data_IF_778258752812
#
_entry.id   IF_778258752812
#
_cell.length_a   1.000
_cell.length_b   1.000
_cell.length_c   1.000
_cell.angle_alpha   90.00
_cell.angle_beta   90.00
_cell.angle_gamma   90.00
#
_symmetry.space_group_name_H-M   'P 1'
#
loop_
_entity.id
_entity.type
_entity.pdbx_description
1 polymer ?
#
# COMPACT_ATOMS: atom_id res chain seq x y z
N UNK A 1 13.42 -18.50 14.85
CA UNK A 1 13.39 -17.32 14.54
C UNK A 1 13.28 -16.39 15.90
N UNK A 2 14.00 -15.64 16.28
CA UNK A 2 14.05 -14.48 17.63
C UNK A 2 12.51 -14.05 17.41
N UNK A 3 12.13 -14.13 18.77
CA UNK A 3 10.92 -13.77 18.91
C UNK A 3 10.83 -12.41 19.36
N UNK A 4 10.00 -11.59 18.67
CA UNK A 4 9.31 -10.22 18.51
C UNK A 4 8.60 -9.65 19.47
N UNK A 5 9.59 -8.85 20.40
CA UNK A 5 9.06 -7.92 21.71
C UNK A 5 7.97 -7.05 21.16
N UNK A 6 6.58 -7.05 21.66
CA UNK A 6 5.11 -6.33 21.64
C UNK A 6 4.85 -5.76 22.29
N UNK A 7 4.76 -4.42 22.43
CA UNK A 7 4.00 -3.66 24.16
C UNK A 7 2.98 -3.16 23.68
N UNK A 8 1.86 -3.54 24.70
CA UNK A 8 0.67 -2.84 24.46
C UNK A 8 0.51 -2.16 26.03
N UNK A 9 -0.21 -0.95 25.40
CA UNK A 9 -0.13 -0.03 26.68
C UNK A 9 -1.73 0.36 26.23
N UNK A 10 -2.44 0.25 27.20
CA UNK A 10 -3.80 0.73 27.19
C UNK A 10 -4.48 0.74 28.92
N UNK A 11 -5.20 1.82 29.29
CA UNK A 11 -5.42 2.08 30.94
C UNK A 11 -6.38 1.05 31.34
N UNK A 12 -7.02 0.35 30.56
CA UNK A 12 -8.14 -0.53 30.79
C UNK A 12 -7.71 -2.34 31.16
N UNK A 13 -7.33 -2.85 32.25
CA UNK A 13 -7.19 -3.54 32.43
C UNK A 13 -7.37 -5.18 31.98
N UNK A 14 -9.21 -4.68 31.99
CA UNK A 14 -10.00 -5.83 30.82
C UNK A 14 -9.87 -6.04 29.43
N UNK A 15 -9.15 -4.71 28.62
CA UNK A 15 -8.60 -4.92 27.63
C UNK A 15 -7.37 -5.45 27.33
N UNK A 16 -6.12 -5.33 28.09
CA UNK A 16 -4.86 -5.98 28.52
C UNK A 16 -5.23 -7.47 28.56
N UNK A 17 -6.10 -7.66 29.37
CA UNK A 17 -6.13 -9.23 29.79
C UNK A 17 -7.16 -10.05 28.26
N UNK A 18 -8.35 -9.13 27.86
CA UNK A 18 -8.49 -9.55 26.58
C UNK A 18 -7.69 -9.95 25.25
N UNK A 19 -6.44 -8.79 24.85
CA UNK A 19 -5.63 -9.07 23.80
C UNK A 19 -4.53 -10.23 24.44
N UNK A 20 -4.10 -10.46 25.65
CA UNK A 20 -3.27 -10.81 26.52
C UNK A 20 -3.79 -12.58 25.68
N UNK A 21 -5.33 -12.85 26.36
CA UNK A 21 -5.79 -14.27 26.09
C UNK A 21 -6.29 -14.20 24.41
N UNK A 22 -6.12 -13.17 23.77
CA UNK A 22 -6.55 -13.48 22.41
C UNK A 22 -5.30 -13.96 21.47
N UNK A 23 -4.02 -13.31 22.14
CA UNK A 23 -2.75 -13.53 21.25
C UNK A 23 -2.07 -15.05 21.73
N UNK A 24 -2.57 -15.43 22.95
CA UNK A 24 -2.01 -16.65 24.02
C UNK A 24 -1.09 -17.14 22.39
N UNK A 25 -2.23 -17.98 21.46
CA UNK A 25 -1.39 -18.58 20.47
C UNK A 25 -0.51 -18.18 19.31
N UNK A 26 0.03 -17.12 19.55
CA UNK A 26 1.24 -16.73 18.92
C UNK A 26 2.42 -16.74 19.90
N UNK A 27 2.58 -17.04 21.45
CA UNK A 27 3.63 -16.90 21.92
C UNK A 27 4.88 -17.68 21.90
N UNK A 28 4.63 -18.56 20.57
CA UNK A 28 6.29 -19.03 20.04
C UNK A 28 6.83 -17.55 19.27
N UNK A 29 5.84 -17.10 18.32
CA UNK A 29 6.40 -16.06 17.76
C UNK A 29 6.48 -14.79 18.25
N UNK A 30 5.82 -14.16 19.56
CA UNK A 30 6.09 -13.13 19.66
C UNK A 30 6.05 -13.49 21.49
N UNK A 31 7.04 -11.89 21.86
CA UNK A 31 6.82 -11.49 23.26
C UNK A 31 6.12 -10.78 24.01
N UNK A 32 5.25 -11.04 24.85
CA UNK A 32 3.82 -10.02 24.93
C UNK A 32 4.39 -9.10 26.45
N UNK A 33 4.56 -7.79 26.57
CA UNK A 33 4.50 -6.86 27.26
C UNK A 33 3.58 -6.10 27.47
N UNK A 34 3.29 -5.60 28.51
CA UNK A 34 1.54 -4.84 29.04
C UNK A 34 2.49 -3.62 29.88
N UNK A 35 1.89 -2.53 29.46
CA UNK A 35 1.80 -1.52 30.47
C UNK A 35 0.13 -0.61 30.63
N UNK A 36 -0.21 -0.39 31.79
CA UNK A 36 -1.27 0.37 31.91
C UNK A 36 -1.12 1.72 31.97
N UNK A 37 0.01 2.61 31.27
CA UNK A 37 0.05 4.21 30.78
C UNK A 37 1.24 4.08 30.21
N UNK A 38 1.52 5.47 29.96
CA UNK A 38 2.80 5.84 29.17
C UNK A 38 3.80 5.75 29.44
N UNK A 39 3.70 6.46 30.89
CA UNK A 39 4.88 6.88 32.10
C UNK A 39 5.20 4.54 32.22
N UNK A 40 4.84 4.27 32.72
CA UNK A 40 4.98 2.51 32.83
C UNK A 40 5.47 1.99 31.33
N UNK A 41 4.82 2.17 29.67
CA UNK A 41 5.68 1.99 28.98
C UNK A 41 6.94 2.44 28.40
N UNK A 42 7.25 4.00 28.77
CA UNK A 42 8.11 4.05 28.83
C UNK A 42 9.81 3.58 29.85
N UNK A 43 9.30 3.03 31.05
CA UNK A 43 9.82 2.79 31.61
C UNK A 43 10.53 0.99 31.49
N UNK A 44 9.43 -0.03 30.84
CA UNK A 44 9.45 -1.04 30.28
C UNK A 44 10.73 -0.93 29.12
N UNK A 45 10.72 0.10 28.08
CA UNK A 45 11.21 0.43 26.59
C UNK A 45 12.85 0.50 27.37
N UNK A 46 12.97 1.52 28.83
CA UNK A 46 13.99 1.28 28.92
C UNK A 46 14.87 -0.20 29.34
N UNK A 47 14.12 -0.70 30.21
CA UNK A 47 14.23 -2.34 30.45
C UNK A 47 15.06 -3.04 29.29
N UNK A 48 13.77 -3.41 28.49
CA UNK A 48 13.60 -4.08 27.48
C UNK A 48 13.98 -3.71 25.97
N UNK A 49 14.05 -4.06 25.16
CA UNK A 49 14.14 -4.03 23.47
C UNK A 49 12.65 -4.47 23.17
N UNK A 50 11.88 -3.30 22.40
CA UNK A 50 11.05 -3.25 21.95
C UNK A 50 10.57 -3.26 20.64
N UNK A 51 10.64 -4.17 19.94
CA UNK A 51 10.12 -4.18 18.33
C UNK A 51 8.76 -3.69 17.89
N UNK A 52 7.98 -3.61 18.26
CA UNK A 52 6.88 -3.14 18.38
C UNK A 52 5.55 -2.76 19.64
N UNK A 53 5.26 -1.38 19.46
CA UNK A 53 4.56 -0.87 20.65
C UNK A 53 2.71 -0.39 20.09
N UNK A 54 2.08 -1.40 20.84
CA UNK A 54 0.41 -0.83 20.59
C UNK A 54 -0.37 0.19 21.63
N UNK A 55 -0.39 1.42 21.27
CA UNK A 55 -1.03 2.41 22.33
C UNK A 55 -2.43 1.87 21.95
N UNK A 56 -3.30 2.29 23.39
CA UNK A 56 -4.41 3.31 22.99
C UNK A 56 -4.00 4.08 22.79
N UNK A 57 -5.34 5.22 22.51
CA UNK A 57 -5.19 6.97 22.15
C UNK A 57 -5.84 7.70 22.95
N UNK A 58 -6.82 7.21 24.22
CA UNK A 58 -6.99 7.94 25.60
C UNK A 58 -6.59 7.29 26.86
N UNK A 59 -5.86 7.36 27.34
CA UNK A 59 -5.19 7.25 28.55
C UNK A 59 -4.81 8.50 29.29
N UNK A 60 -5.41 8.32 30.80
CA UNK A 60 -5.03 9.04 31.73
C UNK A 60 -3.14 9.72 31.72
N UNK A 61 -3.51 11.10 31.85
CA UNK A 61 -1.90 11.08 32.52
C UNK A 61 -1.27 11.21 31.10
N UNK A 62 -0.77 10.47 30.31
CA UNK A 62 -0.21 10.32 28.59
C UNK A 62 -0.61 9.71 27.67
N UNK A 63 -1.28 10.82 27.01
CA UNK A 63 -2.00 10.19 25.68
C UNK A 63 -1.22 9.43 25.12
N UNK A 64 -1.68 8.25 23.87
CA UNK A 64 -1.40 7.49 23.01
C UNK A 64 -0.18 8.64 22.37
N UNK A 65 -0.66 9.01 21.88
CA UNK A 65 0.07 10.17 20.31
C UNK A 65 1.31 11.05 21.24
N UNK A 66 1.30 11.02 22.06
CA UNK A 66 2.77 11.72 22.94
C UNK A 66 3.22 10.87 23.85
N UNK A 67 2.97 10.05 24.10
CA UNK A 67 3.88 8.30 23.71
C UNK A 67 4.83 8.06 22.68
N UNK A 68 3.69 7.68 21.77
CA UNK A 68 4.25 7.68 20.42
C UNK A 68 5.50 8.64 20.10
N UNK A 69 5.22 9.64 19.96
CA UNK A 69 6.12 10.96 20.35
C UNK A 69 7.45 10.66 20.48
N UNK A 70 7.31 10.31 21.98
CA UNK A 70 8.55 10.17 22.68
C UNK A 70 9.24 8.92 21.99
N UNK A 71 8.81 7.96 21.58
CA UNK A 71 9.10 6.59 21.14
C UNK A 71 9.78 7.00 19.91
N UNK A 72 9.07 7.91 19.20
CA UNK A 72 9.54 8.26 17.62
C UNK A 72 10.91 8.57 18.19
N UNK A 73 10.89 9.73 18.65
CA UNK A 73 12.66 10.45 19.36
C UNK A 73 13.67 9.29 20.09
N UNK A 74 13.20 8.99 21.11
CA UNK A 74 13.91 7.92 21.49
C UNK A 74 14.38 6.63 21.24
N UNK A 75 13.72 6.04 20.85
CA UNK A 75 13.24 4.79 19.71
C UNK A 75 13.10 4.56 18.44
N UNK A 76 13.43 5.37 17.59
CA UNK A 76 13.12 5.63 16.41
C UNK A 76 12.70 4.00 15.23
N UNK A 77 13.51 3.02 15.61
CA UNK A 77 13.66 1.73 15.37
C UNK A 77 12.56 0.70 15.71
N UNK A 78 11.76 1.24 16.65
CA UNK A 78 10.46 0.60 16.95
C UNK A 78 8.91 0.63 16.52
N UNK A 79 8.41 -0.08 15.83
CA UNK A 79 7.00 0.27 15.10
C UNK A 79 6.46 0.48 16.11
N UNK A 80 5.03 1.84 15.56
CA UNK A 80 4.27 2.35 16.77
C UNK A 80 3.43 2.26 16.07
N UNK A 81 2.65 1.37 16.50
CA UNK A 81 0.76 1.34 16.09
C UNK A 81 -0.13 1.83 17.20
N UNK A 82 -1.22 2.36 16.95
CA UNK A 82 -2.72 2.79 17.52
C UNK A 82 -3.78 1.98 17.47
N UNK A 83 -4.45 1.87 18.75
CA UNK A 83 -5.71 1.01 18.87
C UNK A 83 -6.81 1.92 19.47
N UNK A 84 -7.89 2.45 18.89
CA UNK A 84 -8.31 3.53 19.27
C UNK A 84 -9.77 3.31 19.19
N UNK A 85 -10.91 3.61 19.99
CA UNK A 85 -12.14 3.70 20.40
C UNK A 85 -13.07 4.12 19.71
N UNK A 86 -12.36 5.70 20.37
CA UNK A 86 -12.69 7.09 19.57
C UNK A 86 -12.38 7.48 17.83
N UNK A 87 -12.71 7.91 17.13
CA UNK A 87 -12.04 8.52 16.22
C UNK A 87 -12.19 9.85 15.85
N UNK A 88 -12.10 10.35 16.69
CA UNK A 88 -12.32 12.41 16.77
C UNK A 88 -11.03 12.64 15.92
N UNK A 89 -11.25 13.60 14.93
CA UNK A 89 -10.42 13.88 13.39
C UNK A 89 -9.08 14.78 14.42
N UNK A 90 -9.30 15.82 15.27
CA UNK A 90 -8.18 15.65 15.95
C UNK A 90 -7.11 15.20 16.18
N UNK A 91 -7.16 13.84 16.77
CA UNK A 91 -6.94 12.74 17.31
C UNK A 91 -6.57 11.73 16.25
N UNK A 92 -6.92 11.41 15.21
CA UNK A 92 -6.48 11.28 14.13
C UNK A 92 -5.70 11.42 13.06
N UNK A 93 -5.52 13.13 13.49
CA UNK A 93 -3.98 13.82 12.24
C UNK A 93 -3.11 13.71 13.16
N UNK A 94 -2.99 13.70 14.68
CA UNK A 94 -1.73 14.07 15.91
C UNK A 94 -1.29 11.99 15.62
N UNK A 95 -2.51 11.33 15.51
CA UNK A 95 -2.14 9.55 15.22
C UNK A 95 -1.05 9.35 14.17
N UNK A 96 -1.55 9.93 13.19
CA UNK A 96 -1.26 9.82 11.92
C UNK A 96 0.70 10.31 11.95
N UNK A 97 0.53 11.12 12.33
CA UNK A 97 1.98 11.84 12.30
C UNK A 97 3.03 10.73 12.87
N UNK A 98 2.76 10.00 14.05
CA UNK A 98 3.48 9.53 15.06
C UNK A 98 3.53 7.53 14.35
N UNK A 99 2.36 7.58 14.60
CA UNK A 99 2.03 5.72 14.11
C UNK A 99 2.07 5.32 12.66
N UNK A 100 2.51 4.13 12.14
CA UNK A 100 2.94 3.73 11.07
C UNK A 100 1.48 2.75 10.79
N UNK A 101 0.52 2.58 11.75
CA UNK A 101 -1.04 1.78 11.52
C UNK A 101 -1.85 2.28 12.85
N UNK A 102 -2.70 2.44 12.33
CA UNK A 102 -4.08 2.62 13.16
C UNK A 102 -5.12 1.70 12.62
N UNK A 103 -5.99 1.39 14.03
CA UNK A 103 -6.64 -0.17 14.45
C UNK A 103 -7.57 0.17 15.14
N UNK A 104 -9.13 0.26 14.47
CA UNK A 104 -10.03 0.68 15.38
C UNK A 104 -10.47 -0.54 16.71
N UNK A 105 -11.18 0.06 17.65
CA UNK A 105 -11.59 -0.53 18.77
C UNK A 105 -13.41 -0.39 18.23
N UNK A 106 -13.91 -2.07 18.28
CA UNK A 106 -13.08 -3.48 18.91
C UNK A 106 -12.59 -3.56 17.54
N UNK A 107 -11.00 -4.04 17.98
CA UNK A 107 -10.32 -4.97 17.14
C UNK A 107 -10.54 -6.76 17.49
N UNK A 108 -10.96 -7.60 16.01
CA UNK A 108 -10.71 -8.55 16.36
C UNK A 108 -9.68 -9.57 16.16
N UNK A 109 -9.41 -10.36 17.18
CA UNK A 109 -7.97 -11.22 17.39
C UNK A 109 -7.14 -11.45 15.82
N UNK A 110 -7.85 -11.67 15.22
CA UNK A 110 -7.53 -11.68 13.03
C UNK A 110 -7.13 -10.85 12.51
N UNK A 111 -7.86 -10.01 13.06
CA UNK A 111 -6.96 -7.92 12.50
C UNK A 111 -5.71 -7.77 13.15
N UNK A 112 -6.55 -7.78 14.57
CA UNK A 112 -4.51 -7.47 15.43
C UNK A 112 -3.40 -8.03 14.66
N UNK A 113 -4.04 -9.84 14.60
CA UNK A 113 -2.90 -10.33 14.24
C UNK A 113 -2.42 -9.92 12.96
N UNK A 114 -2.96 -9.72 11.73
CA UNK A 114 -3.03 -9.68 10.49
C UNK A 114 -2.01 -8.22 10.46
N UNK A 115 -3.11 -7.34 11.22
CA UNK A 115 -2.18 -6.09 11.59
C UNK A 115 -0.52 -5.94 11.83
N UNK A 116 -0.38 -6.88 13.12
CA UNK A 116 1.06 -6.57 13.21
C UNK A 116 2.07 -7.95 12.55
N UNK A 117 1.65 -8.69 12.07
CA UNK A 117 2.43 -9.61 11.23
C UNK A 117 2.86 -8.55 9.26
N UNK A 118 1.76 -7.93 9.40
CA UNK A 118 2.12 -6.94 8.17
C UNK A 118 3.45 -6.06 8.16
N UNK A 119 3.02 -5.51 9.50
CA UNK A 119 3.78 -3.98 9.74
C UNK A 119 5.63 -5.23 10.40
N UNK A 120 5.83 -6.05 10.43
CA UNK A 120 7.08 -6.73 10.80
C UNK A 120 7.77 -7.24 9.34
N UNK A 121 6.99 -8.03 8.11
CA UNK A 121 6.95 -8.02 6.96
C UNK A 121 7.91 -6.39 6.32
N UNK A 122 6.86 -5.04 6.33
CA UNK A 122 7.25 -4.49 5.81
C UNK A 122 8.45 -3.93 6.48
N UNK A 123 8.79 -3.66 8.25
CA UNK A 123 9.78 -3.26 8.20
C UNK A 123 11.07 -4.21 8.50
N UNK A 124 11.00 -5.13 7.93
CA UNK A 124 12.05 -5.95 7.62
C UNK A 124 12.67 -5.38 6.33
N UNK A 125 11.65 -4.98 5.46
CA UNK A 125 12.33 -4.41 4.54
C UNK A 125 12.40 -3.22 4.06
N UNK A 126 11.61 -1.77 4.89
CA UNK A 126 12.98 -1.00 5.22
C UNK A 126 13.68 -1.00 5.98
N UNK A 127 14.26 -1.99 6.94
CA UNK A 127 15.22 -2.18 7.57
C UNK A 127 16.77 -2.46 6.67
N UNK A 128 16.04 -2.91 5.35
CA UNK A 128 17.56 -4.04 4.74
C UNK A 128 18.25 -2.11 4.40
N UNK A 129 19.47 -2.56 4.42
CA UNK A 129 20.41 -1.29 3.61
C UNK A 129 21.02 -1.80 2.57
N UNK A 130 20.35 -2.57 2.19
CA UNK A 130 20.66 -3.04 1.03
C UNK A 130 19.95 -2.43 -0.38
N UNK A 131 18.77 -2.45 0.39
CA UNK A 131 17.13 -1.81 -0.61
C UNK A 131 17.28 -0.45 -0.16
N UNK A 132 18.11 0.23 1.05
CA UNK A 132 17.98 1.53 1.30
C UNK A 132 18.97 2.37 0.28
N UNK A 133 20.01 1.74 -0.50
CA UNK A 133 21.55 2.14 -0.10
C UNK A 133 21.13 1.96 -2.19
N UNK A 134 20.18 0.99 -2.30
CA UNK A 134 20.40 0.59 -3.92
C UNK A 134 19.15 1.40 -5.10
N UNK A 135 17.99 1.84 -3.77
CA UNK A 135 17.02 2.74 -4.71
C UNK A 135 17.51 4.11 -4.53
N UNK A 136 18.88 4.37 -3.35
CA UNK A 136 19.52 5.71 -3.60
C UNK A 136 18.78 6.71 -2.36
N UNK A 137 20.09 7.50 -2.38
CA UNK A 137 19.23 8.52 -1.45
C UNK A 137 18.13 9.17 -1.25
N UNK A 138 17.57 8.99 -0.16
CA UNK A 138 16.28 9.73 0.59
C UNK A 138 16.40 10.88 -0.10
N UNK A 139 17.30 12.09 0.01
CA UNK A 139 16.81 12.91 -0.73
C UNK A 139 17.09 13.55 -2.05
N UNK A 140 17.04 11.84 -2.39
CA UNK A 140 16.99 12.25 -4.55
C UNK A 140 15.68 11.50 -4.51
N UNK A 141 14.77 10.64 -3.27
CA UNK A 141 13.95 10.14 -3.34
C UNK A 141 12.24 11.24 -4.00
N UNK A 142 11.70 10.92 -5.28
CA UNK A 142 10.79 12.11 -5.50
C UNK A 142 9.71 12.10 -3.98
N UNK A 143 9.98 13.17 -3.70
CA UNK A 143 8.74 13.46 -2.63
C UNK A 143 7.40 13.63 -2.89
N UNK A 144 6.34 12.86 -2.18
CA UNK A 144 4.98 13.23 -2.74
C UNK A 144 5.02 14.74 -3.21
N UNK A 145 4.24 15.15 -3.85
CA UNK A 145 3.67 16.18 -4.49
C UNK A 145 2.76 16.83 -3.10
N UNK A 146 3.04 18.29 -2.76
CA UNK A 146 2.13 18.53 -1.78
C UNK A 146 0.70 18.54 -1.90
N UNK A 147 0.35 18.52 -3.40
CA UNK A 147 -1.30 18.50 -3.45
C UNK A 147 -1.61 17.45 -3.14
N UNK A 148 -0.65 16.14 -2.79
CA UNK A 148 -1.53 14.80 -2.19
C UNK A 148 -1.25 14.96 -0.53
N UNK A 149 -0.57 15.47 -0.26
CA UNK A 149 -0.83 15.66 1.46
C UNK A 149 -1.93 16.99 1.63
N UNK A 150 -1.99 17.98 0.74
CA UNK A 150 -3.12 18.92 1.03
C UNK A 150 -4.62 17.68 0.80
N UNK A 151 -4.77 16.68 -0.35
CA UNK A 151 -5.36 16.18 -0.70
C UNK A 151 -6.09 15.21 0.66
N UNK A 152 -5.23 14.69 0.97
CA UNK A 152 -4.80 13.21 2.54
C UNK A 152 -5.63 13.98 3.46
N UNK A 153 -4.83 15.36 3.92
CA UNK A 153 -5.93 16.16 4.89
C UNK A 153 -6.65 16.33 4.61
N UNK A 154 -7.42 17.53 3.19
CA UNK A 154 -8.97 17.11 3.45
C UNK A 154 -9.68 15.98 3.25
N UNK A 155 -9.18 15.17 2.43
CA UNK A 155 -10.07 13.73 2.85
C UNK A 155 -10.26 13.39 4.52
N UNK A 156 -8.90 13.40 5.04
CA UNK A 156 -9.76 13.11 6.14
C UNK A 156 -10.14 14.20 7.19
N UNK A 157 -10.96 15.44 6.69
CA UNK A 157 -11.23 16.49 7.41
C UNK A 157 -12.89 16.34 6.97
N UNK A 158 -14.08 15.69 7.74
CA UNK A 158 -15.33 15.40 7.86
C UNK A 158 -16.14 16.78 7.44
N UNK A 159 -15.51 18.23 7.11
CA UNK A 159 -16.17 19.78 6.75
C UNK A 159 -15.41 19.57 5.43
N UNK A 160 -14.65 18.97 4.80
CA UNK A 160 -14.44 19.36 3.49
C UNK A 160 -15.24 19.21 2.60
N UNK A 161 -15.85 20.13 1.91
CA UNK A 161 -16.77 19.55 0.76
C UNK A 161 -15.51 19.56 -0.45
N UNK A 162 -16.28 19.06 -1.61
CA UNK A 162 -15.78 18.72 -2.89
C UNK A 162 -15.36 19.84 -3.54
N UNK A 163 -16.13 21.30 -3.31
CA UNK A 163 -15.38 22.75 -3.59
C UNK A 163 -14.28 23.00 -2.83
N UNK A 164 -13.58 22.49 -1.15
CA UNK A 164 -12.41 22.57 -0.98
C UNK A 164 -11.11 21.65 -1.70
N UNK A 165 -11.85 20.20 -2.09
CA UNK A 165 -10.83 19.66 -2.62
C UNK A 165 -10.70 19.94 -4.54
N UNK A 166 -12.16 20.35 -5.15
CA UNK A 166 -11.73 21.27 -6.49
C UNK A 166 -10.52 22.02 -6.44
N UNK A 167 -10.61 23.33 -4.88
CA UNK A 167 -9.72 24.11 -4.94
C UNK A 167 -8.23 23.37 -4.86
N UNK A 168 -7.96 22.81 -4.17
CA UNK A 168 -6.76 21.85 -4.42
C UNK A 168 -6.28 21.52 -5.61
N UNK A 169 -6.85 20.60 -6.04
CA UNK A 169 -7.02 20.20 -7.54
C UNK A 169 -6.64 21.52 -8.78
N UNK A 170 -7.40 22.43 -8.45
CA UNK A 170 -7.33 23.91 -9.21
C UNK A 170 -5.51 24.24 -9.36
N UNK A 171 -5.27 24.41 -7.95
CA UNK A 171 -3.68 24.96 -8.21
C UNK A 171 -2.85 23.96 -8.84
N UNK A 172 -3.37 22.97 -9.75
CA UNK A 172 -2.70 22.25 -10.50
C UNK A 172 -2.73 22.36 -11.67
N UNK A 173 -2.57 22.67 -12.16
CA UNK A 173 -3.68 23.01 -14.18
C UNK A 173 -3.22 20.94 -15.08
N UNK A 174 -2.13 20.39 -14.74
CA UNK A 174 -2.00 18.80 -15.78
C UNK A 174 -2.68 18.13 -14.33
N UNK A 175 -3.30 18.06 -13.34
CA UNK A 175 -4.30 17.32 -12.40
C UNK A 175 -5.45 17.90 -12.86
N UNK A 176 -5.70 19.00 -13.24
CA UNK A 176 -7.14 19.64 -12.61
C UNK A 176 -7.38 18.85 -14.74
N UNK A 177 -6.25 19.09 -16.08
CA UNK A 177 -6.53 18.55 -16.73
C UNK A 177 -7.12 17.31 -17.05
N UNK A 178 -6.55 16.42 -16.22
CA UNK A 178 -6.59 14.99 -15.95
C UNK A 178 -8.17 14.62 -15.21
N UNK A 179 -8.03 15.29 -13.98
CA UNK A 179 -9.27 14.94 -13.50
C UNK A 179 -10.51 15.21 -14.50
N UNK A 180 -10.64 16.41 -14.89
CA UNK A 180 -11.51 16.49 -16.23
C UNK A 180 -11.85 15.58 -16.79
N UNK A 181 -10.29 15.11 -17.51
CA UNK A 181 -10.69 13.80 -18.83
C UNK A 181 -11.09 12.44 -18.07
N UNK A 182 -11.04 12.18 -17.04
CA UNK A 182 -11.16 10.93 -16.53
C UNK A 182 -12.83 11.37 -16.31
N UNK A 183 -13.26 11.81 -15.69
CA UNK A 183 -14.83 12.32 -15.97
C UNK A 183 -15.67 12.34 -17.16
N UNK A 184 -14.92 12.81 -18.05
CA UNK A 184 -15.75 12.96 -19.55
C UNK A 184 -15.19 11.55 -20.22
N UNK A 185 -14.71 10.18 -19.66
CA UNK A 185 -14.37 9.21 -20.25
C UNK A 185 -16.05 8.46 -20.31
N UNK A 186 -16.05 7.57 -21.15
CA UNK A 186 -16.92 6.31 -21.43
C UNK A 186 -17.51 5.60 -20.47
N UNK A 187 -16.17 5.70 -19.50
CA UNK A 187 -16.64 4.71 -18.13
C UNK A 187 -17.44 5.49 -17.41
N UNK A 188 -17.63 6.51 -17.27
CA UNK A 188 -18.67 7.24 -16.28
C UNK A 188 -20.40 6.75 -16.78
N UNK A 189 -20.47 6.65 -18.26
CA UNK A 189 -21.71 6.90 -18.75
C UNK A 189 -22.00 8.60 -18.61
N UNK A 190 -22.08 9.35 -18.90
CA UNK A 190 -22.63 10.61 -18.64
C UNK A 190 -23.08 10.79 -19.86
N UNK A 191 -24.26 11.23 -20.17
CA UNK A 191 -24.97 11.90 -21.17
C UNK A 191 -24.70 13.45 -21.52
N UNK A 192 -23.54 13.88 -20.61
CA UNK A 192 -23.21 15.41 -20.59
C UNK A 192 -21.56 15.93 -20.51
N UNK A 193 -21.29 16.34 -21.22
CA UNK A 193 -19.81 16.94 -20.67
C UNK A 193 -19.70 17.39 -19.18
N UNK A 194 -18.41 17.16 -18.29
CA UNK A 194 -17.93 17.88 -17.25
C UNK A 194 -17.06 18.62 -17.49
N UNK A 195 -17.53 19.58 -16.83
CA UNK A 195 -16.04 21.19 -17.70
C UNK A 195 -15.99 22.22 -16.20
N UNK A 196 -16.66 21.65 -14.78
CA UNK A 196 -16.09 22.06 -13.70
C UNK A 196 -15.44 21.35 -12.70
N UNK A 197 -14.52 21.06 -12.12
CA UNK A 197 -13.53 20.83 -10.81
C UNK A 197 -14.56 20.33 -10.28
N UNK A 198 -15.61 21.45 -9.29
CA UNK A 198 -16.49 20.55 -8.33
C UNK A 198 -17.09 19.44 -8.44
N UNK A 199 -17.56 19.75 -9.99
CA UNK A 199 -18.77 18.63 -10.38
C UNK A 199 -18.05 17.27 -10.43
N UNK A 200 -16.52 17.51 -11.23
CA UNK A 200 -15.75 16.48 -11.77
C UNK A 200 -15.43 15.37 -9.89
N UNK A 201 -14.94 16.42 -9.16
CA UNK A 201 -15.27 15.94 -7.67
C UNK A 201 -16.18 14.98 -7.12
N UNK A 202 -17.50 16.03 -7.53
CA UNK A 202 -18.48 15.03 -7.04
C UNK A 202 -18.62 13.59 -7.36
N UNK A 203 -18.74 13.62 -8.69
CA UNK A 203 -18.72 12.23 -9.81
C UNK A 203 -17.56 10.96 -9.01
N UNK A 204 -16.49 12.07 -9.00
CA UNK A 204 -15.46 10.80 -8.57
C UNK A 204 -15.46 10.12 -7.24
N UNK A 205 -15.76 11.07 -6.34
CA UNK A 205 -15.76 11.09 -4.56
C UNK A 205 -14.53 11.49 -4.20
N UNK A 206 -14.24 12.24 -3.13
CA UNK A 206 -13.14 12.23 -2.57
C UNK A 206 -12.08 11.24 -1.98
N UNK A 207 -12.19 10.40 -1.79
CA UNK A 207 -11.48 9.18 -1.40
C UNK A 207 -10.72 8.79 -2.59
N UNK A 208 -11.25 8.57 -4.00
CA UNK A 208 -10.72 8.52 -5.43
C UNK A 208 -10.06 9.26 -6.18
N UNK A 209 -9.61 10.30 -5.24
CA UNK A 209 -8.74 11.27 -6.47
C UNK A 209 -7.41 11.27 -5.54
N UNK A 210 -6.99 10.50 -4.46
CA UNK A 210 -5.79 10.61 -4.16
C UNK A 210 -4.95 9.56 -4.88
N UNK A 211 -5.66 8.71 -6.19
CA UNK A 211 -5.33 7.39 -7.09
C UNK A 211 -5.00 8.03 -8.08
N UNK A 212 -5.83 9.26 -8.81
CA UNK A 212 -5.31 10.25 -9.60
C UNK A 212 -4.40 11.02 -9.50
N UNK A 213 -4.11 11.55 -8.40
CA UNK A 213 -2.68 12.67 -8.23
C UNK A 213 -1.71 11.77 -8.22
N UNK A 214 -1.30 10.33 -7.55
CA UNK A 214 -0.38 9.76 -7.33
C UNK A 214 -0.33 9.15 -8.82
N UNK A 215 -0.97 9.21 -10.05
CA UNK A 215 -0.79 8.70 -10.93
C UNK A 215 -0.45 9.57 -11.94
N UNK A 216 -0.49 10.87 -11.71
CA UNK A 216 0.07 12.17 -12.57
C UNK A 216 1.77 11.87 -11.99
N UNK A 217 1.95 12.38 -10.96
CA UNK A 217 2.95 12.82 -10.09
C UNK A 217 4.48 11.42 -10.18
N UNK A 218 3.91 10.11 -10.20
CA UNK A 218 5.24 9.02 -9.90
C UNK A 218 5.51 9.44 -11.71
N UNK A 219 4.88 9.89 -12.84
CA UNK A 219 6.05 9.72 -14.13
C UNK A 219 6.80 11.10 -13.86
N UNK A 220 6.86 12.13 -13.57
CA UNK A 220 7.38 12.98 -13.11
C UNK A 220 8.91 12.45 -12.00
N UNK A 221 8.41 11.85 -10.81
CA UNK A 221 9.29 11.45 -10.19
C UNK A 221 10.21 10.74 -10.27
N UNK A 222 10.11 9.93 -11.63
CA UNK A 222 11.29 8.91 -12.28
C UNK A 222 11.77 9.18 -13.57
N UNK A 223 12.39 10.17 -13.54
CA UNK A 223 12.82 10.50 -14.64
C UNK A 223 13.89 8.95 -15.76
N UNK A 224 13.37 8.77 -17.00
CA UNK A 224 13.83 8.00 -18.14
C UNK A 224 14.01 8.63 -19.15
N UNK A 225 15.77 8.51 -19.38
CA UNK A 225 16.36 9.11 -20.57
C UNK A 225 16.51 8.46 -22.09
N UNK A 226 16.30 6.87 -21.54
CA UNK A 226 16.81 6.17 -22.89
C UNK A 226 14.93 5.32 -23.13
N UNK A 227 15.37 5.88 -24.89
CA UNK A 227 14.27 5.77 -25.53
C UNK A 227 13.37 4.20 -25.61
N UNK A 228 14.32 2.61 -25.32
CA UNK A 228 14.03 1.79 -24.89
C UNK A 228 13.45 1.64 -23.47
N UNK A 229 14.20 2.39 -22.71
CA UNK A 229 13.45 2.20 -21.21
C UNK A 229 12.34 3.37 -20.83
N UNK A 230 12.27 4.06 -21.84
CA UNK A 230 10.53 5.07 -22.12
C UNK A 230 9.71 4.26 -22.52
N UNK A 231 9.94 3.23 -23.93
CA UNK A 231 8.64 2.36 -24.25
C UNK A 231 8.59 1.65 -22.92
N UNK A 232 9.15 0.92 -22.05
CA UNK A 232 8.71 -0.22 -21.02
C UNK A 232 8.10 0.67 -19.97
N UNK A 233 8.34 2.09 -19.57
CA UNK A 233 7.85 2.81 -18.92
C UNK A 233 6.26 3.09 -19.14
N UNK A 234 6.28 3.33 -20.85
CA UNK A 234 4.98 3.34 -21.53
C UNK A 234 4.01 2.70 -20.77
N UNK A 235 4.20 1.39 -21.39
CA UNK A 235 3.70 -0.09 -20.85
C UNK A 235 3.14 -0.28 -19.72
N UNK A 236 4.08 0.03 -18.82
CA UNK A 236 3.96 -0.13 -17.24
C UNK A 236 2.40 0.97 -17.16
N UNK A 237 2.62 2.13 -17.33
CA UNK A 237 1.48 2.91 -17.27
C UNK A 237 0.27 1.73 -17.87
N UNK A 238 0.09 1.76 -18.83
CA UNK A 238 -1.08 1.37 -19.29
C UNK A 238 -1.66 0.22 -18.73
N UNK A 239 -0.48 -0.86 -18.45
CA UNK A 239 -0.86 -2.63 -17.21
C UNK A 239 -1.55 -2.00 -16.07
N UNK A 240 -0.75 -0.98 -15.13
CA UNK A 240 -1.01 -0.64 -14.06
C UNK A 240 -2.86 0.24 -13.91
N UNK A 241 -3.49 0.92 -14.94
CA UNK A 241 -4.31 1.38 -14.85
C UNK A 241 -5.18 0.02 -14.99
N UNK A 242 -5.22 -0.79 -15.73
CA UNK A 242 -5.60 -2.15 -16.14
C UNK A 242 -6.07 -2.69 -14.66
N UNK A 243 -4.86 -3.38 -14.59
CA UNK A 243 -4.52 -4.20 -13.29
C UNK A 243 -5.36 -3.37 -12.34
N UNK A 244 -5.16 -1.88 -11.87
CA UNK A 244 -6.00 -1.02 -10.93
C UNK A 244 -7.75 -1.58 -10.99
N UNK A 245 -8.16 -1.65 -11.91
CA UNK A 245 -9.75 -1.19 -12.23
C UNK A 245 -10.05 -2.58 -12.09
N UNK A 246 -9.43 -3.83 -12.96
CA UNK A 246 -9.55 -5.15 -12.16
C UNK A 246 -9.79 -5.40 -11.04
N UNK A 247 -8.51 -5.26 -10.22
CA UNK A 247 -8.55 -5.61 -8.76
C UNK A 247 -9.72 -5.03 -7.52
N UNK A 248 -10.18 -3.72 -8.06
CA UNK A 248 -11.06 -2.91 -7.74
C UNK A 248 -12.89 -3.91 -8.02
N UNK A 249 -12.45 -3.94 -9.39
CA UNK A 249 -13.61 -4.94 -9.49
C UNK A 249 -14.28 -6.14 -8.73
N UNK A 250 -12.57 -7.02 -8.79
CA UNK A 250 -12.81 -8.14 -7.93
C UNK A 250 -12.69 -7.83 -6.68
N UNK A 251 -12.51 -7.15 -5.94
CA UNK A 251 -12.71 -6.67 -4.70
C UNK A 251 -14.34 -6.31 -4.12
N UNK A 252 -14.76 -5.74 -5.26
CA UNK A 252 -16.41 -5.79 -5.44
C UNK A 252 -16.96 -6.96 -5.44
N UNK A 253 -16.54 -7.70 -6.85
CA UNK A 253 -16.98 -8.53 -6.54
C UNK A 253 -17.35 -10.28 -5.28
N UNK A 254 -16.08 -9.69 -4.23
CA UNK A 254 -16.02 -10.43 -3.59
C UNK A 254 -16.66 -9.79 -1.94
N UNK A 255 -17.89 -8.80 -2.33
CA UNK A 255 -18.41 -7.87 -1.41
C UNK A 255 -17.69 -7.13 -0.22
N UNK A 256 -15.72 -6.79 -0.60
CA UNK A 256 -15.32 -5.75 0.25
C UNK A 256 -16.12 -4.69 0.29
N UNK A 257 -16.36 -3.98 1.70
CA UNK A 257 -16.99 -3.16 1.95
C UNK A 257 -15.48 -2.01 2.01
N UNK A 258 -16.20 -0.39 2.87
CA UNK A 258 -15.97 0.31 2.80
C UNK A 258 -14.52 1.32 2.28
N UNK A 259 -12.97 1.39 2.70
CA UNK A 259 -12.16 1.69 1.47
C UNK A 259 -11.29 0.60 0.98
N UNK A 260 -11.85 -0.89 1.17
CA UNK A 260 -11.32 -1.65 0.77
C UNK A 260 -10.97 -2.25 -0.67
N UNK A 261 -12.03 -1.62 -1.78
CA UNK A 261 -12.16 -1.66 -3.37
C UNK A 261 -10.78 -0.54 -3.55
N UNK A 262 -10.95 0.52 -2.73
CA UNK A 262 -10.22 1.73 -3.62
C UNK A 262 -8.77 1.26 -2.89
N UNK A 263 -8.03 0.61 -1.99
CA UNK A 263 -7.15 0.30 -1.81
C UNK A 263 -6.55 -0.99 -2.58
N UNK A 264 -7.92 -2.07 -2.71
CA UNK A 264 -7.15 -2.77 -3.92
C UNK A 264 -6.94 -2.35 -5.86
N UNK A 265 -8.14 -0.74 -5.86
CA UNK A 265 -7.45 -0.08 -6.84
C UNK A 265 -5.76 0.42 -6.70
N UNK A 266 -5.44 1.14 -5.70
CA UNK A 266 -4.25 2.03 -5.47
C UNK A 266 -3.13 0.65 -5.51
N UNK A 267 -3.55 -0.35 -4.77
CA UNK A 267 -2.23 -1.72 -5.03
C UNK A 267 -2.09 -2.17 -6.66
N UNK A 268 -3.11 -2.14 -7.19
CA UNK A 268 -3.09 -2.27 -8.50
C UNK A 268 -2.44 -1.57 -9.22
N UNK A 269 -2.76 -0.26 -9.25
CA UNK A 269 -1.48 0.99 -10.04
C UNK A 269 -0.40 0.88 -9.26
N UNK A 270 0.03 0.46 -8.19
CA UNK A 270 0.99 1.13 -7.61
C UNK A 270 1.97 -0.69 -7.72
N UNK A 271 1.52 -1.57 -8.19
CA UNK A 271 2.21 -3.06 -7.81
C UNK A 271 3.35 -3.21 -8.73
N UNK A 272 3.55 -2.70 -9.90
CA UNK A 272 4.76 -2.70 -10.68
C UNK A 272 5.82 -1.21 -10.84
N UNK A 273 5.61 -0.40 -9.10
CA UNK A 273 5.98 1.17 -9.46
C UNK A 273 7.44 0.68 -8.75
N UNK A 274 8.18 -0.65 -8.62
CA UNK A 274 9.61 -1.25 -8.07
C UNK A 274 10.04 -0.88 -9.60
N UNK A 275 9.22 -1.42 -10.57
CA UNK A 275 10.30 -1.21 -11.83
C UNK A 275 10.77 0.12 -12.55
N UNK A 276 9.98 1.00 -12.13
CA UNK A 276 10.44 2.58 -12.39
C UNK A 276 11.48 2.87 -11.81
N UNK A 277 12.01 2.34 -10.74
CA UNK A 277 13.11 2.43 -9.89
C UNK A 277 14.22 1.96 -10.40
N UNK A 278 13.90 0.69 -10.61
CA UNK A 278 15.11 0.31 -11.79
C UNK A 278 15.24 0.64 -13.22
N UNK A 279 14.06 1.29 -13.84
CA UNK A 279 13.79 2.24 -15.43
C UNK A 279 15.17 3.24 -15.07
N UNK A 280 14.55 4.11 -14.15
CA UNK A 280 15.33 5.27 -14.04
C UNK A 280 16.88 5.26 -13.08
N UNK A 281 16.79 4.01 -12.30
CA UNK A 281 18.37 4.18 -11.46
C UNK A 281 18.78 2.93 -11.82
N UNK A 282 18.88 2.02 -12.54
CA UNK A 282 19.32 0.63 -12.93
C UNK A 282 20.61 0.82 -13.82
N UNK A 283 20.55 1.52 -14.45
CA UNK A 283 21.30 2.07 -15.29
C UNK A 283 21.95 0.83 -16.24
N UNK A 284 23.22 0.35 -15.87
CA UNK A 284 23.72 -1.29 -16.65
C UNK A 284 22.82 -2.33 -16.00
N UNK A 285 22.59 -2.06 -14.73
CA UNK A 285 21.74 -3.34 -14.12
C UNK A 285 20.68 -3.30 -14.65
N UNK A 286 20.38 -2.75 -15.28
CA UNK A 286 18.76 -3.04 -15.44
C UNK A 286 18.88 -3.15 -17.17
N UNK A 287 19.74 -2.97 -17.92
CA UNK A 287 20.22 -3.83 -19.28
C UNK A 287 20.43 -5.17 -19.19
N UNK A 288 21.17 -5.49 -18.39
CA UNK A 288 21.30 -6.57 -17.80
C UNK A 288 20.67 -7.74 -17.27
N UNK A 289 19.17 -6.87 -16.63
CA UNK A 289 18.06 -7.55 -16.35
C UNK A 289 17.16 -7.70 -17.83
N UNK A 290 17.30 -6.80 -18.49
CA UNK A 290 16.10 -6.90 -20.01
C UNK A 290 16.94 -8.00 -20.52
N UNK A 291 18.18 -8.01 -20.86
CA UNK A 291 19.14 -9.46 -21.31
C UNK A 291 19.02 -10.52 -20.76
N UNK A 292 19.06 -10.51 -19.40
CA UNK A 292 18.53 -12.24 -19.03
C UNK A 292 16.82 -12.75 -18.90
N UNK A 293 15.92 -11.71 -19.04
CA UNK A 293 14.96 -12.10 -18.97
C UNK A 293 15.07 -12.23 -20.51
N UNK A 294 15.19 -12.07 -21.34
CA UNK A 294 15.15 -12.42 -22.72
C UNK A 294 15.94 -13.86 -22.99
N UNK A 295 17.41 -14.09 -22.45
CA UNK A 295 17.59 -15.25 -22.63
C UNK A 295 17.66 -16.54 -21.41
N UNK A 296 16.80 -16.33 -20.82
CA UNK A 296 17.11 -17.40 -19.88
C UNK A 296 15.36 -17.53 -18.76
N UNK A 297 15.01 -18.72 -18.72
CA UNK A 297 13.47 -19.18 -17.90
C UNK A 297 13.89 -18.94 -16.61
N UNK A 298 14.52 -18.18 -15.77
CA UNK A 298 15.00 -18.17 -14.72
C UNK A 298 13.55 -17.01 -14.31
N UNK A 299 13.04 -17.17 -13.16
CA UNK A 299 12.20 -15.91 -12.63
C UNK A 299 12.33 -15.34 -12.66
N UNK A 300 11.60 -14.15 -12.96
CA UNK A 300 12.46 -12.48 -12.72
C UNK A 300 12.65 -12.06 -11.65
N UNK A 301 11.88 -12.50 -10.33
CA UNK A 301 12.23 -12.36 -8.95
C UNK A 301 13.37 -12.78 -8.50
N UNK A 302 13.97 -13.52 -9.06
CA UNK A 302 15.39 -14.11 -8.93
C UNK A 302 16.78 -13.81 -9.45
N UNK A 303 16.11 -12.90 -10.97
CA UNK A 303 17.08 -12.53 -11.69
C UNK A 303 17.20 -10.86 -10.94
N UNK A 304 16.25 -10.86 -10.49
CA UNK A 304 16.27 -8.96 -9.75
C UNK A 304 16.99 -9.47 -8.16
N UNK A 305 16.92 -10.20 -7.55
CA UNK A 305 17.28 -10.27 -6.25
C UNK A 305 19.07 -10.97 -6.40
N UNK A 306 19.21 -11.51 -8.09
CA UNK A 306 20.60 -11.75 -8.20
C UNK A 306 21.53 -10.63 -8.66
N UNK A 307 20.92 -9.73 -9.42
CA UNK A 307 21.40 -8.62 -10.28
C UNK A 307 21.51 -7.22 -9.48
N UNK A 308 20.46 -6.86 -8.83
CA UNK A 308 19.84 -6.01 -7.37
C UNK A 308 20.64 -5.88 -6.54
N UNK A 309 20.39 -7.33 -5.69
CA UNK A 309 20.29 -7.71 -4.57
C UNK A 309 18.74 -7.55 -3.66
N UNK A 310 17.81 -7.15 -4.38
CA UNK A 310 16.68 -7.69 -3.82
C UNK A 310 15.74 -7.64 -4.79
N UNK A 311 14.45 -7.54 -4.77
CA UNK A 311 12.95 -7.52 -6.12
C UNK A 311 12.42 -6.05 -6.78
N UNK A 312 12.36 -5.70 -7.42
CA UNK A 312 11.14 -4.77 -7.21
C UNK A 312 10.01 -4.58 -6.33
N UNK A 313 9.22 -5.32 -5.98
CA UNK A 313 8.19 -5.65 -4.76
C UNK A 313 9.06 -5.10 -3.26
N UNK A 314 10.28 -5.53 -2.86
CA UNK A 314 10.77 -4.78 -1.90
C UNK A 314 11.45 -3.40 -2.28
N UNK A 315 11.63 -2.76 -3.30
CA UNK A 315 12.15 -1.34 -3.89
C UNK A 315 10.72 -0.60 -3.26
N UNK A 316 9.84 -1.44 -4.37
CA UNK A 316 8.27 -0.32 -3.96
C UNK A 316 7.86 -0.16 -2.57
N UNK A 317 7.96 -1.60 -1.72
CA UNK A 317 7.55 -1.16 -0.42
C UNK A 317 8.26 -0.37 0.41
N UNK A 318 9.37 -0.38 0.40
CA UNK A 318 10.65 0.66 0.61
C UNK A 318 10.09 2.15 0.28
N UNK A 319 10.17 2.47 -0.72
CA UNK A 319 9.26 3.77 -1.21
C UNK A 319 7.86 4.02 -0.41
N UNK A 320 7.22 2.87 -0.42
CA UNK A 320 5.72 3.30 -0.05
C UNK A 320 5.33 3.33 1.35
N UNK A 321 6.24 2.73 2.14
CA UNK A 321 6.14 3.08 3.14
C UNK A 321 7.09 4.21 3.53
N UNK A 322 8.26 4.96 3.23
CA UNK A 322 8.52 6.38 3.12
C UNK A 322 7.49 7.59 2.89
N UNK A 323 6.51 7.00 2.20
CA UNK A 323 5.62 7.92 1.99
C UNK A 323 4.86 7.58 2.70
N UNK A 324 4.28 6.59 3.51
CA UNK A 324 3.21 6.82 4.63
C UNK A 324 2.12 5.86 3.74
N UNK A 325 2.19 5.15 3.40
CA UNK A 325 1.22 4.66 1.90
C UNK A 325 0.28 3.37 2.94
N UNK A 326 -0.73 3.18 3.16
CA UNK A 326 -1.27 2.50 4.11
C UNK A 326 -0.44 1.01 4.06
N UNK A 327 -0.59 0.02 4.84
CA UNK A 327 0.32 -1.14 4.80
C UNK A 327 -0.44 -2.43 4.21
N UNK A 328 -1.80 -1.78 4.31
CA UNK A 328 -2.37 -2.75 3.32
C UNK A 328 -1.67 -2.87 1.80
N UNK A 329 -1.77 -1.82 1.38
CA UNK A 329 -1.34 -1.61 -0.05
C UNK A 329 -0.23 -1.96 -0.44
N UNK A 330 0.87 -1.44 0.50
CA UNK A 330 1.83 -1.61 0.37
C UNK A 330 1.89 -3.56 0.94
N UNK A 331 1.70 -4.07 1.90
CA UNK A 331 1.72 -5.47 1.59
C UNK A 331 0.96 -6.46 0.14
N UNK A 332 0.29 -5.60 -0.22
CA UNK A 332 -0.40 -6.15 -1.74
C UNK A 332 0.81 -6.12 -2.66
N UNK A 333 1.52 -5.06 -2.81
CA UNK A 333 2.69 -5.07 -3.48
C UNK A 333 3.89 -5.84 -3.09
N UNK A 334 4.11 -6.00 -2.10
CA UNK A 334 5.37 -6.80 -1.36
C UNK A 334 5.15 -8.25 -1.73
N UNK A 335 3.40 -8.43 -1.85
CA UNK A 335 3.43 -10.36 -1.41
C UNK A 335 2.92 -10.30 -2.82
N UNK A 336 2.95 -9.63 -3.87
CA UNK A 336 2.31 -10.17 -5.28
C UNK A 336 2.46 -11.29 -5.62
N UNK A 337 3.63 -11.61 -5.69
CA UNK A 337 4.75 -12.84 -6.24
C UNK A 337 4.26 -13.91 -5.38
N UNK A 338 4.12 -13.51 -3.83
CA UNK A 338 4.12 -15.13 -3.38
C UNK A 338 2.94 -14.71 -2.31
N UNK A 339 1.42 -14.77 -2.47
CA UNK A 339 0.50 -14.18 -1.60
C UNK A 339 0.01 -15.01 -0.37
N UNK A 340 0.77 -16.51 -0.57
CA UNK A 340 0.67 -17.58 -0.04
C UNK A 340 1.33 -17.24 1.53
N UNK A 341 2.43 -16.61 1.39
CA UNK A 341 3.24 -16.02 2.33
C UNK A 341 1.96 -15.02 3.51
N UNK A 342 1.20 -14.20 2.98
CA UNK A 342 0.40 -13.58 3.76
C UNK A 342 -0.17 -14.52 4.73
N UNK A 343 -0.63 -14.20 5.92
CA UNK A 343 -1.11 -15.00 7.01
C UNK A 343 -2.81 -14.38 7.32
N UNK A 344 -2.98 -13.90 6.34
CA UNK A 344 -4.52 -13.61 5.97
C UNK A 344 -5.62 -14.52 5.16
N UNK A 345 -6.30 -15.69 5.40
CA UNK A 345 -7.16 -16.05 4.66
C UNK A 345 -8.63 -15.57 4.38
N UNK A 346 -8.57 -14.42 4.30
CA UNK A 346 -9.58 -13.73 3.49
C UNK A 346 -9.47 -13.17 2.05
N UNK A 347 -10.32 -12.26 1.47
CA UNK A 347 -9.84 -11.94 0.45
C UNK A 347 -9.37 -9.82 0.77
N UNK A 348 -8.87 -9.58 0.39
CA UNK A 348 -8.15 -8.37 0.76
C UNK A 348 -7.64 -7.84 -0.37
N UNK A 349 -6.75 -6.79 -0.47
CA UNK A 349 -6.06 -6.02 -1.74
C UNK A 349 -5.00 -6.67 -2.04
N UNK A 350 -4.18 -7.53 -1.33
CA UNK A 350 -3.27 -8.87 -1.83
C UNK A 350 -4.19 -9.64 -3.39
N UNK A 351 -5.02 -10.32 -2.46
CA UNK A 351 -5.97 -11.09 -3.33
C UNK A 351 -5.98 -10.51 -4.86
N UNK A 352 -6.29 -9.57 -4.90
CA UNK A 352 -7.42 -8.97 -5.67
C UNK A 352 -5.90 -8.46 -6.95
N UNK A 353 -4.93 -7.70 -6.36
CA UNK A 353 -3.97 -7.13 -6.79
C UNK A 353 -3.21 -8.71 -7.92
N UNK A 354 -2.95 -9.49 -6.94
CA UNK A 354 -2.56 -10.56 -7.68
C UNK A 354 -3.48 -11.03 -8.86
N UNK A 355 -4.63 -11.25 -8.00
CA UNK A 355 -5.39 -12.29 -9.15
C UNK A 355 -5.76 -11.54 -10.71
N UNK A 356 -5.88 -10.01 -10.75
CA UNK A 356 -5.95 -8.97 -11.52
C UNK A 356 -4.47 -9.02 -12.26
N UNK A 357 -3.22 -9.22 -11.92
CA UNK A 357 -2.42 -9.03 -12.38
C UNK A 357 -1.54 -9.90 -13.02
N UNK A 358 -1.94 -11.82 -12.73
CA UNK A 358 -1.83 -12.72 -13.29
C UNK A 358 -2.98 -13.24 -13.92
N UNK A 359 -4.57 -12.57 -14.11
CA UNK A 359 -5.07 -12.34 -14.97
C UNK A 359 -5.22 -11.70 -16.37
N UNK A 360 -5.15 -10.75 -16.36
CA UNK A 360 -4.33 -9.42 -16.95
C UNK A 360 -3.25 -9.71 -17.97
N UNK A 361 -3.34 -9.98 -18.95
CA UNK A 361 -1.82 -10.31 -20.05
C UNK A 361 -1.42 -9.02 -20.08
N UNK A 362 0.07 -8.82 -20.31
CA UNK A 362 0.42 -7.33 -20.12
C UNK A 362 0.17 -6.93 -21.65
N UNK A 363 0.37 -6.00 -21.67
CA UNK A 363 -0.32 -4.78 -23.68
C UNK A 363 1.25 -5.69 -24.01
N UNK A 364 1.17 -5.93 -25.20
CA UNK A 364 1.93 -6.82 -25.74
C UNK A 364 3.66 -5.99 -26.04
N UNK A 365 4.28 -6.47 -25.86
CA UNK A 365 5.56 -6.06 -26.05
C UNK A 365 6.45 -7.80 -26.05
N UNK A 366 6.35 -7.55 -27.74
CA UNK A 366 7.40 -9.09 -28.40
C UNK A 366 8.50 -9.90 -27.80
N UNK A 367 9.33 -8.86 -27.21
CA UNK A 367 10.86 -8.77 -26.78
C UNK A 367 10.73 -9.18 -24.88
N UNK A 368 9.96 -8.16 -23.81
CA UNK A 368 9.82 -7.98 -23.00
C UNK A 368 8.82 -8.14 -21.98
N UNK A 369 7.72 -9.50 -22.81
CA UNK A 369 6.34 -10.08 -21.77
C UNK A 369 6.79 -10.60 -20.83
N UNK A 370 7.42 -11.07 -20.33
CA UNK A 370 8.42 -11.79 -19.09
C UNK A 370 8.35 -10.75 -18.18
N UNK A 371 9.31 -9.77 -18.35
CA UNK A 371 9.30 -8.78 -17.20
C UNK A 371 8.13 -8.56 -16.40
N UNK A 372 6.76 -8.76 -17.13
CA UNK A 372 5.54 -8.43 -16.71
C UNK A 372 4.57 -9.37 -16.50
N UNK A 373 5.16 -10.99 -16.44
CA UNK A 373 4.67 -11.96 -16.66
C UNK A 373 4.32 -12.15 -14.75
N UNK A 374 3.00 -12.49 -13.97
CA UNK A 374 3.12 -13.14 -13.18
C UNK A 374 1.93 -14.29 -12.84
N UNK A 375 2.45 -15.32 -12.19
CA UNK A 375 2.24 -16.71 -12.15
C UNK A 375 0.94 -16.51 -11.16
N UNK A 376 -0.41 -17.12 -11.87
CA UNK A 376 -1.54 -17.03 -10.45
C UNK A 376 -0.85 -18.34 -9.30
N UNK A 377 -0.86 -17.96 -8.08
CA UNK A 377 -1.25 -19.01 -6.89
C UNK A 377 -2.38 -20.17 -6.51
N UNK A 378 -1.89 -21.07 -7.03
CA UNK A 378 -3.51 -21.42 -6.96
C UNK A 378 -3.71 -22.09 -5.77
N UNK A 379 -2.44 -22.28 -4.73
CA UNK A 379 -1.90 -23.13 -3.79
C UNK A 379 -2.36 -21.53 -2.79
N UNK A 380 -2.54 -20.57 -2.63
CA UNK A 380 -3.36 -19.70 -2.23
C UNK A 380 -4.55 -19.40 -2.17
N UNK A 381 -4.92 -19.20 -3.27
CA UNK A 381 -6.35 -19.23 -3.78
C UNK A 381 -6.82 -20.70 -3.49
N UNK A 382 -6.80 -21.98 -3.26
CA UNK A 382 -7.55 -22.97 -2.60
C UNK A 382 -7.52 -22.48 -1.19
N UNK A 383 -6.15 -21.85 -0.74
CA UNK A 383 -6.64 -21.88 0.92
C UNK A 383 -7.56 -21.11 1.67
N UNK A 384 -7.59 -19.98 0.56
CA UNK A 384 -9.08 -18.66 0.91
C UNK A 384 -9.90 -19.08 0.47
N UNK A 385 -10.11 -20.48 -0.41
CA UNK A 385 -11.21 -20.70 -0.56
C UNK A 385 -12.00 -20.14 -1.82
N UNK A 386 -10.96 -19.41 -3.30
CA UNK A 386 -11.31 -18.73 -3.86
C UNK A 386 -11.12 -19.33 -5.42
N UNK A 387 -10.40 -20.89 -5.44
CA UNK A 387 -9.86 -21.00 -6.84
C UNK A 387 -11.78 -21.34 -7.49
N UNK A 388 -12.41 -20.99 -6.74
CA UNK A 388 -13.62 -21.29 -8.06
C UNK A 388 -14.52 -19.75 -8.55
N UNK A 389 -14.18 -18.74 -8.03
CA UNK A 389 -13.90 -17.55 -8.45
C UNK A 389 -13.21 -16.85 -9.52
N UNK A 390 -11.97 -17.47 -9.80
CA UNK A 390 -11.11 -17.47 -10.98
C UNK A 390 -12.53 -17.07 -12.39
N UNK A 391 -13.43 -18.12 -12.33
CA UNK A 391 -14.13 -18.00 -13.65
C UNK A 391 -14.67 -16.62 -13.73
N UNK A 392 -15.19 -16.34 -12.62
CA UNK A 392 -16.28 -14.88 -12.95
C UNK A 392 -15.12 -13.90 -13.06
N UNK A 393 -13.91 -13.96 -12.27
CA UNK A 393 -12.93 -12.62 -12.30
C UNK A 393 -12.13 -12.70 -13.92
N UNK A 394 -12.62 -13.77 -14.51
CA UNK A 394 -12.53 -13.80 -15.88
C UNK A 394 -13.12 -13.22 -16.99
N UNK A 395 -14.35 -13.23 -16.45
CA UNK A 395 -15.69 -11.95 -17.45
C UNK A 395 -15.56 -10.61 -17.02
N UNK A 396 -14.57 -10.74 -15.78
CA UNK A 396 -14.68 -9.07 -15.15
C UNK A 396 -13.21 -8.65 -15.95
N UNK A 397 -12.46 -9.63 -16.27
CA UNK A 397 -10.95 -9.14 -17.18
C UNK A 397 -11.41 -9.10 -18.17
N UNK A 398 -12.44 -9.75 -19.44
CA UNK A 398 -12.67 -9.11 -20.56
C UNK A 398 -13.46 -8.13 -20.62
N UNK A 399 -13.74 -7.58 -19.76
CA UNK A 399 -14.92 -6.11 -20.00
C UNK A 399 -13.45 -5.10 -19.40
N UNK A 400 -12.92 -5.37 -19.14
CA UNK A 400 -11.83 -4.80 -18.32
C UNK A 400 -10.78 -4.58 -19.74
N UNK A 401 -10.64 -5.26 -20.21
CA UNK A 401 -9.97 -5.20 -22.12
C UNK A 401 -10.78 -4.63 -22.89
N UNK A 402 -12.42 -4.84 -22.82
CA UNK A 402 -12.97 -4.17 -23.76
C UNK A 402 -12.93 -2.66 -23.49
N UNK A 403 -12.86 -2.41 -22.39
CA UNK A 403 -12.87 -0.74 -22.04
C UNK A 403 -11.66 -0.45 -22.62
N UNK A 404 -10.80 -0.18 -22.26
CA UNK A 404 -9.12 -0.18 -22.41
C UNK A 404 -9.24 0.12 -23.98
N UNK A 405 -9.61 -1.26 -24.79
CA UNK A 405 -9.51 -0.77 -26.10
C UNK A 405 -10.33 0.38 -26.99
N UNK A 406 -10.55 1.20 -26.28
CA UNK A 406 -12.16 1.63 -27.11
C UNK A 406 -11.49 3.23 -26.16
N UNK A 407 -10.52 3.24 -24.90
CA UNK A 407 -10.17 4.87 -25.06
C UNK A 407 -8.37 4.91 -25.71
#
# INVERSE_FOLDING_TARGET
>A
MTKKNILFVDDTENVISGISRQLRPYRDQWQLFFAQGGAQALQLMAEQQIDLIVSDMMMPGMRGDELLKTVRERYPGTVRMILSGYADEDTLKQGLEVAHQYLSKPCSSDILREAISQVFKIQACVSNPRIANGVGDANRLPSLPKIYHELNAAIADENTTSKNVAEIFSRDMVLSAKLLHLVNSPYFGLNRVVSNLTDAVNLIGLRRLNSLVLSVHIKTAFPVENQAMIRIMELLWEDAGRVAELARLIALSENQQEDRPDQAYMGGLLHNMGLLIFLSRGGEKMQELIDQVKNTDIPVPELESAIFGFTRSEAAAYILSLWKIPPRIIEAILLQNSPNDSDYDGVNALTAVHAASCLLKPSVMRDCNRLFEMRLDQEYLRRIGKFECIADWQVLTDKVIAYFAKT
#
